data_IF_610884179605
#
_entry.id   IF_610884179605
#
_cell.length_a   1.000
_cell.length_b   1.000
_cell.length_c   1.000
_cell.angle_alpha   90.00
_cell.angle_beta   90.00
_cell.angle_gamma   90.00
#
_symmetry.space_group_name_H-M   'P 1'
#
loop_
_entity.id
_entity.type
_entity.pdbx_description
1 polymer ?
#
# COMPACT_ATOMS: atom_id res chain seq x y z
N UNK A 1 1.33 9.75 -0.72
CA UNK A 1 0.65 11.10 -1.35
C UNK A 1 -0.90 11.34 -1.24
N UNK A 2 -1.54 12.16 -1.01
CA UNK A 2 -3.42 12.32 -0.75
C UNK A 2 -3.23 13.03 -2.46
N UNK A 3 -4.42 12.84 -3.04
CA UNK A 3 -5.26 13.57 -3.97
C UNK A 3 -6.68 13.12 -3.85
N UNK A 4 -6.99 15.02 -3.48
CA UNK A 4 -8.28 14.86 -3.11
C UNK A 4 -9.23 15.29 -4.09
N UNK A 5 -9.14 16.00 -5.32
CA UNK A 5 -9.48 15.91 -7.04
C UNK A 5 -10.33 15.00 -7.60
N UNK A 6 -10.03 13.15 -7.03
CA UNK A 6 -10.50 12.45 -7.84
C UNK A 6 -11.81 12.21 -7.62
N UNK A 7 -12.56 12.13 -9.08
CA UNK A 7 -14.12 12.91 -9.51
C UNK A 7 -14.01 11.81 -10.61
N UNK A 8 -13.67 11.30 -11.00
CA UNK A 8 -13.73 10.29 -12.83
C UNK A 8 -13.61 9.66 -12.64
N UNK A 9 -12.88 8.77 -13.93
CA UNK A 9 -12.51 7.42 -13.70
C UNK A 9 -10.78 7.29 -14.20
N UNK A 10 -10.12 8.37 -13.61
CA UNK A 10 -8.77 8.08 -13.97
C UNK A 10 -8.03 8.13 -15.43
N UNK A 11 -9.00 9.11 -16.31
CA UNK A 11 -8.84 8.85 -17.78
C UNK A 11 -8.46 10.15 -17.89
N UNK A 12 -7.52 10.23 -18.94
CA UNK A 12 -6.94 11.99 -19.66
C UNK A 12 -6.00 12.36 -18.56
N UNK A 13 -6.54 13.77 -18.59
CA UNK A 13 -6.06 14.41 -17.21
C UNK A 13 -5.95 14.29 -16.26
N UNK A 14 -6.93 13.82 -15.60
CA UNK A 14 -7.11 13.00 -14.36
C UNK A 14 -5.61 12.17 -14.02
N UNK A 15 -5.29 11.30 -14.79
CA UNK A 15 -4.44 9.90 -14.53
C UNK A 15 -2.90 11.21 -15.11
N UNK A 16 -3.20 12.53 -15.47
CA UNK A 16 -1.64 12.96 -15.49
C UNK A 16 -1.69 13.97 -14.18
N UNK A 17 -2.88 14.28 -13.62
CA UNK A 17 -2.70 14.79 -12.17
C UNK A 17 -2.07 13.79 -11.14
N UNK A 18 -3.12 12.90 -11.53
CA UNK A 18 -2.66 11.90 -10.31
C UNK A 18 -1.20 11.01 -10.37
N UNK A 19 -0.71 10.94 -11.61
CA UNK A 19 0.56 10.50 -11.62
C UNK A 19 1.96 11.52 -11.09
N UNK A 20 1.55 13.29 -11.07
CA UNK A 20 2.12 14.20 -10.43
C UNK A 20 2.07 14.32 -9.01
N UNK A 21 1.18 14.09 -8.81
CA UNK A 21 0.16 14.17 -7.36
C UNK A 21 1.21 12.97 -6.75
N UNK A 22 1.28 11.70 -7.40
CA UNK A 22 2.30 10.67 -6.38
C UNK A 22 3.69 10.93 -6.56
N UNK A 23 3.80 11.35 -7.66
CA UNK A 23 5.15 11.89 -7.17
C UNK A 23 6.14 10.28 -7.59
N UNK A 24 7.34 10.48 -6.72
CA UNK A 24 8.07 9.72 -6.40
C UNK A 24 7.73 8.95 -5.01
N UNK A 25 6.71 8.53 -4.49
CA UNK A 25 5.96 8.28 -3.87
C UNK A 25 5.27 6.62 -3.98
N UNK A 26 5.59 6.05 -2.99
CA UNK A 26 4.26 4.42 -3.47
C UNK A 26 3.03 4.25 -3.58
N UNK A 27 2.62 4.87 -2.51
CA UNK A 27 1.66 5.19 -1.82
C UNK A 27 0.64 6.76 -2.38
N UNK A 28 -0.99 6.40 -2.71
CA UNK A 28 -1.53 7.61 -3.25
C UNK A 28 -2.89 7.14 -2.68
N UNK A 29 -3.68 8.21 -1.53
CA UNK A 29 -4.69 8.06 -1.09
C UNK A 29 -6.04 8.63 -2.15
N UNK A 30 -6.58 8.38 -2.48
CA UNK A 30 -7.93 8.95 -3.55
C UNK A 30 -9.33 9.24 -2.53
N UNK A 31 -9.16 10.42 -2.52
CA UNK A 31 -10.07 10.75 -1.57
C UNK A 31 -11.37 10.05 -1.71
N UNK A 32 -12.59 9.98 -0.51
CA UNK A 32 -13.87 9.05 -1.36
C UNK A 32 -13.61 7.70 -2.40
N UNK A 33 -12.21 7.40 -2.39
CA UNK A 33 -12.38 6.45 -3.57
C UNK A 33 -11.35 5.21 -3.10
N UNK A 34 -10.52 5.13 -3.08
CA UNK A 34 -9.73 4.08 -2.30
C UNK A 34 -8.24 4.68 -2.62
N UNK A 35 -7.41 3.51 -3.00
CA UNK A 35 -5.61 4.07 -2.37
C UNK A 35 -5.15 3.40 -3.79
N UNK A 36 -4.08 3.78 -4.38
CA UNK A 36 -3.01 3.34 -5.30
C UNK A 36 -1.90 2.53 -4.34
N UNK A 37 -1.21 1.76 -5.09
CA UNK A 37 0.11 1.23 -4.58
C UNK A 37 0.79 1.50 -5.93
N UNK A 38 2.18 1.22 -5.86
CA UNK A 38 2.73 1.16 -6.98
C UNK A 38 4.01 0.57 -6.40
N UNK A 39 4.80 -0.44 -6.76
CA UNK A 39 5.57 -1.42 -7.43
C UNK A 39 6.71 -1.36 -8.99
N UNK A 40 8.08 -2.05 -8.35
CA UNK A 40 8.51 -2.38 -9.79
C UNK A 40 8.03 -3.90 -10.22
N UNK A 41 7.40 -4.66 -9.79
CA UNK A 41 6.97 -5.97 -9.83
C UNK A 41 5.20 -6.15 -8.93
N UNK A 42 4.13 -7.07 -9.55
CA UNK A 42 3.03 -7.23 -8.84
C UNK A 42 3.44 -7.65 -7.42
N UNK A 43 4.19 -8.40 -7.38
CA UNK A 43 4.89 -8.79 -5.93
C UNK A 43 5.15 -7.80 -4.98
N UNK A 44 5.53 -6.56 -5.48
CA UNK A 44 5.70 -5.57 -4.41
C UNK A 44 4.68 -4.55 -4.53
N UNK A 45 3.78 -4.50 -5.16
CA UNK A 45 2.44 -3.51 -5.35
C UNK A 45 1.54 -4.40 -4.36
N UNK A 46 0.91 -5.59 -4.57
CA UNK A 46 0.32 -6.39 -4.01
C UNK A 46 1.16 -6.62 -2.20
N UNK A 47 2.13 -6.57 -2.40
CA UNK A 47 2.37 -6.65 -0.61
C UNK A 47 2.77 -5.29 0.35
N UNK A 48 3.06 -3.96 -0.72
CA UNK A 48 2.65 -2.47 -0.40
C UNK A 48 1.21 -2.10 -0.15
N UNK A 49 0.35 -3.18 -0.95
CA UNK A 49 -1.39 -2.93 -0.63
C UNK A 49 -1.79 -3.70 0.96
N UNK A 50 -1.11 -4.92 0.49
CA UNK A 50 -1.55 -5.42 1.69
C UNK A 50 -1.28 -5.00 3.16
N UNK A 51 0.13 -4.87 2.98
CA UNK A 51 0.72 -3.65 4.53
C UNK A 51 -0.21 -2.50 4.83
N UNK A 52 0.04 -1.41 3.74
CA UNK A 52 -1.22 -0.39 3.87
C UNK A 52 -2.41 -0.71 4.41
N UNK A 53 -2.97 -1.91 4.11
CA UNK A 53 -4.30 -2.11 4.66
C UNK A 53 -4.30 -2.30 5.63
N UNK A 54 -3.49 -3.35 6.50
CA UNK A 54 -3.49 -3.45 7.62
C UNK A 54 -2.63 -2.37 8.86
N UNK A 55 -1.94 -1.28 8.70
CA UNK A 55 -1.82 -0.43 8.68
C UNK A 55 -2.83 0.32 9.81
N UNK A 56 -3.66 1.02 8.29
CA UNK A 56 -4.69 1.42 8.60
C UNK A 56 -6.04 0.72 9.13
N UNK A 57 -6.06 -0.38 9.41
CA UNK A 57 -6.65 -1.21 10.10
C UNK A 57 -6.41 -0.55 11.39
N UNK A 58 -4.86 -1.29 11.71
CA UNK A 58 -4.44 -1.25 12.87
C UNK A 58 -4.36 0.50 13.82
N UNK A 59 -4.39 1.48 12.64
CA UNK A 59 -4.59 2.78 12.92
C UNK A 59 -5.75 2.77 13.50
N UNK A 60 -7.47 2.74 12.75
CA UNK A 60 -8.44 3.19 13.12
C UNK A 60 -8.87 2.38 14.32
N UNK A 61 -8.02 0.94 14.57
CA UNK A 61 -8.67 0.05 16.04
C UNK A 61 -7.80 0.91 17.13
N UNK A 62 -6.74 1.68 16.89
CA UNK A 62 -5.89 2.69 17.90
C UNK A 62 -7.13 3.70 18.28
N UNK A 63 -7.29 4.26 17.01
CA UNK A 63 -8.04 5.41 17.27
C UNK A 63 -9.39 5.49 17.77
N UNK A 64 -10.05 4.05 18.06
CA UNK A 64 -11.49 3.73 18.29
C UNK A 64 -11.11 3.54 20.07
N UNK A 65 -10.30 3.43 20.53
CA UNK A 65 -9.72 3.33 21.96
C UNK A 65 -10.06 4.54 22.60
N UNK A 66 -10.17 5.80 22.29
CA UNK A 66 -9.99 7.08 22.35
C UNK A 66 -8.34 7.76 23.72
N UNK A 67 -7.79 6.94 23.37
CA UNK A 67 -6.82 6.87 24.17
C UNK A 67 -5.74 7.64 23.23
N UNK A 68 -4.90 8.43 23.82
CA UNK A 68 -4.04 8.74 23.89
C UNK A 68 -2.51 8.41 22.75
N UNK A 69 -2.41 8.43 21.71
CA UNK A 69 -1.56 7.54 20.36
C UNK A 69 -0.64 8.49 20.78
N UNK A 70 0.72 6.74 20.92
CA UNK A 70 2.22 7.50 20.76
C UNK A 70 2.40 7.55 19.28
N UNK A 71 2.99 8.64 18.96
CA UNK A 71 2.91 8.75 17.37
C UNK A 71 4.14 8.67 16.87
N UNK A 72 4.89 7.39 16.56
CA UNK A 72 6.48 7.79 16.02
C UNK A 72 6.69 8.90 15.42
N UNK A 73 8.00 9.79 15.42
CA UNK A 73 9.12 10.77 15.06
C UNK A 73 9.22 10.67 13.56
N UNK A 74 8.96 11.13 12.56
CA UNK A 74 9.40 11.45 11.14
C UNK A 74 10.43 11.15 10.88
N UNK A 75 12.01 11.14 12.06
CA UNK A 75 13.07 10.73 11.62
C UNK A 75 12.89 9.24 12.04
N UNK A 76 12.20 8.34 12.85
CA UNK A 76 12.32 6.94 13.15
C UNK A 76 11.58 6.72 12.11
N UNK A 77 10.68 7.51 11.68
CA UNK A 77 9.88 6.80 10.56
C UNK A 77 10.14 6.56 9.10
N UNK A 78 11.17 7.82 8.67
CA UNK A 78 12.53 7.31 7.08
C UNK A 78 13.37 6.28 7.94
N UNK A 79 13.71 6.73 8.91
CA UNK A 79 14.86 5.38 9.04
C UNK A 79 14.41 3.87 9.16
N UNK A 80 13.28 3.53 9.23
CA UNK A 80 12.86 2.62 9.59
C UNK A 80 12.11 2.18 7.77
N UNK A 81 11.69 3.29 7.16
CA UNK A 81 11.70 2.88 5.20
C UNK A 81 12.51 2.72 4.49
N UNK A 82 13.77 3.45 5.31
CA UNK A 82 15.25 3.14 4.49
C UNK A 82 15.61 1.80 4.77
N UNK A 83 15.42 1.48 6.08
CA UNK A 83 16.00 0.10 6.31
C UNK A 83 15.31 -1.26 6.15
N UNK A 84 13.84 -0.72 5.83
CA UNK A 84 12.97 -1.66 5.43
C UNK A 84 12.93 -1.99 3.64
N UNK A 85 13.63 -0.70 2.88
CA UNK A 85 13.55 -0.59 1.73
C UNK A 85 14.76 -1.53 0.77
N UNK A 86 15.97 -1.20 2.14
CA UNK A 86 17.70 -2.12 2.52
C UNK A 86 17.52 -3.19 2.45
N UNK A 87 16.01 -4.10 2.76
CA UNK A 87 16.13 -5.15 3.28
C UNK A 87 16.45 -6.69 2.45
N UNK A 88 17.88 -7.23 2.59
CA UNK A 88 18.16 -8.44 1.85
C UNK A 88 17.98 -9.00 0.93
N UNK A 89 16.68 -9.50 1.70
CA UNK A 89 15.47 -10.93 1.33
C UNK A 89 14.37 -10.18 0.17
N UNK A 90 14.23 -10.34 -1.04
CA UNK A 90 12.18 -10.28 -1.39
C UNK A 90 11.59 -10.82 -1.08
N UNK A 91 10.89 -10.18 0.08
CA UNK A 91 9.94 -10.62 1.13
C UNK A 91 8.72 -11.12 -0.07
N UNK A 92 8.82 -9.31 -0.82
CA UNK A 92 7.69 -9.60 -1.26
C UNK A 92 7.17 -10.40 -1.96
N UNK A 93 8.31 -10.98 -2.58
CA UNK A 93 8.00 -12.35 -3.75
C UNK A 93 7.87 -13.49 -2.88
N UNK A 94 8.46 -13.79 -1.67
CA UNK A 94 7.95 -14.79 -1.01
C UNK A 94 6.79 -14.80 -0.38
N UNK A 95 6.18 -13.72 0.09
CA UNK A 95 4.82 -13.66 0.47
C UNK A 95 3.95 -13.78 -0.92
N UNK A 96 3.96 -13.63 -2.08
CA UNK A 96 2.93 -13.47 -2.86
C UNK A 96 3.14 -15.12 -3.57
N UNK A 97 4.27 -15.79 -3.47
CA UNK A 97 4.16 -16.80 -3.62
C UNK A 97 3.82 -17.83 -2.75
N UNK A 98 3.80 -17.87 -1.31
CA UNK A 98 3.25 -18.25 -0.39
C UNK A 98 1.39 -18.29 -0.56
N UNK A 99 0.73 -16.91 -1.33
CA UNK A 99 -0.36 -16.86 -1.10
C UNK A 99 -0.91 -17.47 -2.63
N UNK A 100 -0.48 -17.61 -3.41
CA UNK A 100 -0.17 -18.33 -4.47
C UNK A 100 -0.96 -20.11 -3.79
N UNK A 101 0.47 -20.51 -3.19
CA UNK A 101 0.25 -22.11 -2.76
C UNK A 101 -0.74 -22.18 -2.03
N UNK A 102 -1.54 -21.15 -1.32
CA UNK A 102 -2.81 -21.46 -0.39
C UNK A 102 -3.89 -21.47 -1.97
N UNK A 103 -3.87 -20.74 -2.53
CA UNK A 103 -5.18 -20.56 -3.68
C UNK A 103 -4.75 -22.21 -4.24
N UNK A 104 -3.66 -21.99 -4.39
CA UNK A 104 -3.56 -23.53 -5.72
C UNK A 104 -4.93 -24.82 -4.57
N UNK A 105 -4.23 -24.69 -3.55
CA UNK A 105 -5.26 -25.63 -2.41
C UNK A 105 -6.48 -25.21 -2.21
N UNK A 106 -6.95 -24.17 -2.40
CA UNK A 106 -8.22 -23.40 -1.71
C UNK A 106 -9.11 -23.38 -2.82
N UNK A 107 -8.78 -22.74 -4.00
CA UNK A 107 -9.42 -21.98 -4.63
C UNK A 107 -8.51 -22.01 -5.96
N UNK A 108 -8.51 -23.31 -6.40
CA UNK A 108 -7.46 -23.39 -7.97
C UNK A 108 -8.36 -22.92 -9.18
N UNK A 109 -9.25 -22.66 -9.44
CA UNK A 109 -10.43 -22.46 -10.36
C UNK A 109 -9.59 -20.30 -10.80
N UNK A 110 -9.02 -20.04 -9.71
CA UNK A 110 -8.48 -18.62 -10.46
C UNK A 110 -7.19 -18.37 -11.27
N UNK A 111 -6.93 -19.68 -12.26
CA UNK A 111 -5.91 -19.35 -12.91
C UNK A 111 -6.72 -20.25 -14.16
N UNK A 112 -8.17 -20.17 -14.60
CA UNK A 112 -8.58 -20.70 -15.28
C UNK A 112 -9.78 -19.36 -16.38
#
# INVERSE_FOLDING_TARGET
>A
AIYNDYGGLGFKDESIKMANALGNKQHMILANHGIITTGETVAEGFNSLYYFEKAAETYITALSTNKELNIVSHEIAEKTSEEAANYPVDTAKQFLSEIRCILDKEEPDYVN
#
